data_IF_362122427729
#
_entry.id   IF_362122427729
#
_cell.length_a   1.000
_cell.length_b   1.000
_cell.length_c   1.000
_cell.angle_alpha   90.00
_cell.angle_beta   90.00
_cell.angle_gamma   90.00
#
_symmetry.space_group_name_H-M   'P 1'
#
loop_
_entity.id
_entity.type
_entity.pdbx_description
1 polymer ?
#
# COMPACT_ATOMS: atom_id res chain seq x y z
N UNK A 1 25.92 14.50 33.32
CA UNK A 1 25.63 14.80 32.71
C UNK A 1 25.68 14.11 31.22
N UNK A 2 26.68 12.77 31.07
CA UNK A 2 26.49 11.70 29.71
C UNK A 2 25.17 11.20 29.93
N UNK A 3 24.27 10.78 30.96
CA UNK A 3 22.93 9.80 30.52
C UNK A 3 21.80 10.73 30.39
N UNK A 4 22.00 11.86 30.09
CA UNK A 4 20.90 12.63 29.52
C UNK A 4 20.98 12.61 27.86
N UNK A 5 21.97 12.64 27.44
CA UNK A 5 22.19 12.61 26.12
C UNK A 5 21.61 11.17 25.28
N UNK A 6 21.93 10.15 25.97
CA UNK A 6 21.80 8.93 25.96
C UNK A 6 20.14 8.78 25.52
N UNK A 7 19.48 9.08 26.49
CA UNK A 7 17.88 9.31 26.70
C UNK A 7 17.42 9.85 25.22
N UNK A 8 17.89 10.97 24.90
CA UNK A 8 17.62 11.79 24.27
C UNK A 8 17.62 10.90 22.42
N UNK A 9 18.68 10.57 22.29
CA UNK A 9 18.99 9.44 21.14
C UNK A 9 17.52 8.22 21.01
N UNK A 10 16.94 7.63 22.21
CA UNK A 10 16.23 6.58 22.26
C UNK A 10 14.50 6.64 21.62
N UNK A 11 14.16 8.49 22.16
CA UNK A 11 13.15 8.84 21.57
C UNK A 11 12.87 9.37 20.18
N UNK A 12 14.25 9.29 19.65
CA UNK A 12 14.11 9.83 18.17
C UNK A 12 13.94 8.53 17.07
N UNK A 13 14.00 7.51 17.65
CA UNK A 13 13.84 5.79 17.00
C UNK A 13 12.08 5.38 16.84
N UNK A 14 11.54 6.24 17.61
CA UNK A 14 9.87 5.87 17.16
C UNK A 14 9.01 6.47 16.58
N UNK A 15 10.00 7.23 15.76
CA UNK A 15 8.95 7.97 14.38
C UNK A 15 9.05 6.71 13.13
N UNK A 16 9.37 5.95 13.52
CA UNK A 16 8.81 4.81 12.25
C UNK A 16 7.46 3.99 12.71
N UNK A 17 6.62 4.56 13.13
CA UNK A 17 5.28 4.78 13.10
C UNK A 17 4.82 4.84 11.55
N UNK A 18 5.09 3.94 10.37
CA UNK A 18 3.97 3.75 9.18
C UNK A 18 2.27 3.93 9.87
N UNK A 19 1.61 5.30 9.79
CA UNK A 19 0.77 5.49 9.65
C UNK A 19 -0.22 4.90 9.05
N UNK A 20 -0.91 3.99 9.50
CA UNK A 20 -2.27 3.44 8.60
C UNK A 20 -2.84 4.21 8.40
N UNK A 21 -3.44 4.36 6.57
CA UNK A 21 -3.84 5.88 6.13
C UNK A 21 -5.03 5.82 7.02
N UNK A 22 -5.43 6.98 6.88
CA UNK A 22 -7.41 7.17 7.79
C UNK A 22 -8.57 7.58 7.21
N UNK A 23 -9.65 7.01 7.41
CA UNK A 23 -10.49 7.30 6.57
C UNK A 23 -10.66 7.84 5.12
N UNK A 24 -9.83 9.39 5.34
CA UNK A 24 -10.26 9.99 3.81
C UNK A 24 -9.17 9.58 3.33
N UNK A 25 -7.62 9.17 3.64
CA UNK A 25 -6.76 8.94 2.67
C UNK A 25 -7.47 7.28 1.62
N UNK A 26 -7.89 6.47 2.96
CA UNK A 26 -8.29 5.17 2.37
C UNK A 26 -9.32 5.68 1.11
N UNK A 27 -10.37 6.09 1.31
CA UNK A 27 -11.03 6.76 0.34
C UNK A 27 -10.90 7.84 -0.88
N UNK A 28 -9.57 8.16 -0.47
CA UNK A 28 -8.58 9.05 -1.79
C UNK A 28 -8.49 8.09 -2.64
N UNK A 29 -7.41 7.01 -1.90
CA UNK A 29 -6.70 6.05 -2.18
C UNK A 29 -7.70 4.84 -2.99
N UNK A 30 -8.66 4.49 -2.70
CA UNK A 30 -9.75 3.60 -3.42
C UNK A 30 -9.95 4.43 -4.65
N UNK A 31 -10.43 5.93 -4.62
CA UNK A 31 -10.99 6.48 -6.12
C UNK A 31 -9.67 6.30 -7.08
N UNK A 32 -8.56 7.07 -6.51
CA UNK A 32 -7.13 7.44 -7.69
C UNK A 32 -6.87 5.82 -7.95
N UNK A 33 -6.97 4.46 -7.80
CA UNK A 33 -7.44 2.92 -7.97
C UNK A 33 -8.08 2.87 -8.60
N UNK A 34 -9.31 3.09 -8.47
CA UNK A 34 -10.56 2.93 -9.33
C UNK A 34 -9.80 3.76 -11.02
N UNK A 35 -9.56 4.93 -10.91
CA UNK A 35 -9.21 5.35 -11.96
C UNK A 35 -8.03 5.03 -12.91
N UNK A 36 -6.98 4.90 -12.37
CA UNK A 36 -6.08 4.24 -12.86
C UNK A 36 -6.50 2.51 -13.47
N UNK A 37 -7.65 1.75 -12.63
CA UNK A 37 -7.66 0.81 -13.36
C UNK A 37 -8.70 0.93 -14.47
N UNK A 38 -9.88 1.99 -15.06
CA UNK A 38 -9.98 2.26 -16.48
C UNK A 38 -9.63 2.82 -17.16
N UNK A 39 -8.39 4.10 -16.97
CA UNK A 39 -7.66 4.42 -18.05
C UNK A 39 -6.19 3.93 -18.64
N UNK A 40 -5.75 2.54 -17.75
CA UNK A 40 -4.59 2.52 -17.31
C UNK A 40 -4.46 1.19 -18.22
N UNK A 41 -3.88 0.49 -19.00
CA UNK A 41 -3.49 -1.00 -19.29
C UNK A 41 -3.10 -1.70 -18.29
N UNK A 42 -2.87 -3.07 -17.93
CA UNK A 42 -2.63 -4.22 -17.30
C UNK A 42 -1.13 -3.88 -17.57
N UNK A 43 0.05 -4.05 -16.28
CA UNK A 43 1.17 -3.95 -15.97
C UNK A 43 1.83 -3.04 -15.09
N UNK A 44 3.05 -2.25 -15.73
CA UNK A 44 3.56 -1.38 -14.68
C UNK A 44 3.13 0.18 -15.03
N UNK A 45 2.62 1.00 -13.72
CA UNK A 45 2.37 2.02 -14.10
C UNK A 45 3.53 2.95 -13.80
N UNK A 46 4.30 3.69 -14.52
CA UNK A 46 5.20 4.24 -14.36
C UNK A 46 5.17 5.76 -13.45
N UNK A 47 5.66 5.90 -12.64
CA UNK A 47 5.95 6.75 -11.79
C UNK A 47 5.10 8.30 -11.81
N UNK A 48 5.88 9.01 -12.69
CA UNK A 48 5.02 9.73 -13.74
C UNK A 48 3.63 9.80 -13.69
N UNK A 49 3.01 8.80 -13.72
CA UNK A 49 1.43 8.32 -14.02
C UNK A 49 1.00 8.39 -12.74
N UNK A 50 1.45 8.38 -11.53
CA UNK A 50 0.87 7.76 -10.84
C UNK A 50 0.47 9.12 -9.73
N UNK A 51 -0.80 8.37 -9.14
CA UNK A 51 -2.03 9.64 -8.57
C UNK A 51 -1.06 10.14 -7.76
N UNK A 52 -1.28 11.69 -7.26
CA UNK A 52 -0.62 12.79 -5.80
C UNK A 52 -1.61 11.44 -4.39
N UNK A 53 -2.35 10.76 -4.47
CA UNK A 53 -2.61 10.10 -3.21
C UNK A 53 -1.82 8.41 -3.39
N UNK A 54 -1.45 8.32 -3.99
CA UNK A 54 -0.40 6.92 -4.22
C UNK A 54 0.97 7.03 -3.90
N UNK A 55 1.16 8.37 -4.61
CA UNK A 55 2.69 8.98 -4.77
C UNK A 55 3.01 8.96 -3.20
N UNK A 56 1.98 10.00 -2.75
CA UNK A 56 2.78 10.48 -1.16
C UNK A 56 3.27 9.45 -0.11
N UNK A 57 2.27 8.07 -0.41
CA UNK A 57 2.77 6.98 -0.34
C UNK A 57 4.17 5.85 -0.08
N UNK A 58 4.77 7.17 -1.12
CA UNK A 58 6.08 6.59 -1.13
C UNK A 58 6.53 5.63 -2.04
N UNK A 59 5.73 4.80 -3.16
CA UNK A 59 5.33 3.33 -2.95
C UNK A 59 6.81 2.57 -3.83
N UNK A 60 7.45 1.59 -3.85
CA UNK A 60 8.42 1.22 -4.45
C UNK A 60 7.77 0.84 -5.95
N UNK A 61 6.30 0.55 -6.23
CA UNK A 61 6.09 0.37 -7.54
C UNK A 61 4.76 0.71 -7.35
N UNK A 62 4.25 0.61 -8.62
CA UNK A 62 2.68 0.44 -8.66
C UNK A 62 2.34 0.17 -9.99
N UNK A 63 1.23 -1.22 -9.60
CA UNK A 63 1.11 -2.17 -11.01
C UNK A 63 -0.59 -2.47 -11.15
N UNK A 64 -1.16 -2.64 -12.11
CA UNK A 64 -2.31 -2.93 -12.39
C UNK A 64 -2.12 -4.61 -12.96
N UNK A 65 -3.02 -5.46 -12.53
CA UNK A 65 -3.19 -7.07 -12.70
C UNK A 65 -4.75 -6.97 -12.85
N UNK A 66 -5.03 -8.18 -13.00
CA UNK A 66 -6.51 -8.44 -13.61
C UNK A 66 -7.21 -8.37 -12.30
N UNK A 67 -7.16 -9.23 -11.15
CA UNK A 67 -7.60 -8.73 -9.72
C UNK A 67 -7.78 -7.52 -9.14
N UNK A 68 -6.60 -6.32 -9.55
CA UNK A 68 -6.67 -4.94 -8.93
C UNK A 68 -5.43 -4.13 -9.27
N UNK A 69 -5.88 -3.00 -8.41
CA UNK A 69 -4.15 -2.36 -8.63
C UNK A 69 -3.52 -2.69 -7.44
N UNK A 70 -2.27 -3.06 -7.65
CA UNK A 70 -1.13 -3.19 -6.21
C UNK A 70 -0.28 -1.91 -6.39
N UNK A 71 -0.23 -1.39 -5.16
CA UNK A 71 0.68 -0.28 -4.61
C UNK A 71 1.84 -0.87 -3.79
N UNK A 72 2.91 -1.03 -4.07
CA UNK A 72 4.07 -1.89 -3.47
C UNK A 72 4.48 -1.27 -2.63
N UNK A 73 4.87 -0.99 -1.41
CA UNK A 73 5.25 -0.54 -0.38
C UNK A 73 7.01 -1.09 0.04
N UNK A 74 6.69 -2.41 0.39
CA UNK A 74 7.81 -2.87 1.01
C UNK A 74 8.32 -3.84 -0.48
N UNK A 75 9.27 -4.80 -0.09
CA UNK A 75 10.10 -5.52 -0.38
C UNK A 75 10.84 -6.23 0.30
N UNK A 76 11.14 -7.67 0.48
CA UNK A 76 12.32 -8.34 0.79
C UNK A 76 12.46 -9.62 0.48
N UNK A 77 13.51 -10.17 -0.21
CA UNK A 77 13.83 -11.16 -0.64
C UNK A 77 12.73 -11.27 -1.79
N UNK A 78 11.77 -12.52 -1.69
CA UNK A 78 10.74 -12.73 -2.71
C UNK A 78 9.55 -12.18 -2.03
N UNK A 79 9.39 -11.64 -0.90
CA UNK A 79 7.93 -11.04 0.26
C UNK A 79 8.28 -9.78 -0.86
N UNK A 80 6.66 -9.63 -1.11
CA UNK A 80 6.23 -8.35 -1.59
C UNK A 80 4.76 -7.85 -0.79
N UNK A 81 5.08 -6.64 0.20
CA UNK A 81 3.81 -6.19 0.34
C UNK A 81 3.54 -4.58 0.28
N UNK A 82 2.14 -4.05 0.35
CA UNK A 82 2.00 -2.78 0.01
C UNK A 82 0.00 -2.97 0.09
N UNK A 83 -0.49 -2.23 -0.62
CA UNK A 83 -1.51 -1.46 -0.56
C UNK A 83 -2.47 -2.24 -1.74
N UNK A 84 -3.51 -2.38 -2.09
CA UNK A 84 -4.42 -3.35 -2.82
C UNK A 84 -5.67 -2.71 -3.24
N UNK A 85 -6.44 -2.15 -4.29
CA UNK A 85 -7.43 -1.71 -4.53
C UNK A 85 -7.78 -2.77 -5.67
N UNK A 86 -9.35 -3.63 -5.43
CA UNK A 86 -9.47 -4.54 -6.39
C UNK A 86 -10.56 -4.07 -7.04
N UNK A 87 -10.48 -4.42 -8.90
CA UNK A 87 -11.31 -4.16 -9.42
C UNK A 87 -13.10 -4.52 -9.91
N UNK A 88 -12.83 -5.34 -8.70
CA UNK A 88 -14.28 -5.89 -8.80
C UNK A 88 -14.55 -5.54 -6.95
N UNK A 89 -15.90 -4.78 -7.30
CA UNK A 89 -16.77 -3.91 -5.91
C UNK A 89 -17.11 -4.96 -4.76
N UNK A 90 -17.38 -6.38 -5.49
CA UNK A 90 -17.49 -7.56 -4.24
C UNK A 90 -16.44 -8.42 -4.32
N UNK A 91 -15.05 -7.67 -4.62
CA UNK A 91 -13.83 -8.45 -3.90
C UNK A 91 -13.65 -9.37 -2.64
N UNK A 92 -13.95 -10.58 -2.85
CA UNK A 92 -13.49 -11.20 -1.13
C UNK A 92 -12.18 -12.14 -1.49
N UNK A 93 -11.58 -11.79 -0.19
CA UNK A 93 -9.82 -12.31 -0.27
C UNK A 93 -10.50 -13.87 -0.03
N UNK A 94 -9.70 -14.78 -0.48
CA UNK A 94 -9.40 -16.22 -0.11
C UNK A 94 -8.52 -16.07 1.36
N UNK A 95 -8.94 -17.19 2.33
CA UNK A 95 -8.28 -17.48 3.15
C UNK A 95 -7.31 -18.46 3.15
N UNK A 96 -6.30 -18.29 3.67
CA UNK A 96 -4.91 -19.13 3.70
C UNK A 96 -4.31 -18.91 1.93
N UNK A 97 -4.68 -18.42 0.87
CA UNK A 97 -4.27 -17.97 -0.48
C UNK A 97 -2.95 -16.92 -0.41
N UNK A 98 -2.42 -17.48 -1.45
CA UNK A 98 -0.95 -16.09 -1.74
C UNK A 98 -1.61 -15.76 -3.11
N UNK A 99 -1.55 -13.91 -2.99
CA UNK A 99 -1.45 -12.99 -2.03
C UNK A 99 -2.22 -13.34 -1.06
N UNK A 100 -2.17 -12.65 0.13
CA UNK A 100 -3.09 -12.82 1.43
C UNK A 100 -3.54 -11.57 1.43
N UNK A 101 -4.61 -10.88 1.85
CA UNK A 101 -5.22 -9.34 2.17
C UNK A 101 -5.83 -9.42 3.46
N UNK A 102 -5.85 -8.51 4.03
CA UNK A 102 -6.58 -7.78 5.34
C UNK A 102 -7.24 -6.36 4.53
N UNK A 103 -8.39 -6.30 4.82
CA UNK A 103 -9.50 -5.78 4.53
C UNK A 103 -9.23 -4.11 5.71
N UNK A 104 -8.59 -3.02 4.83
CA UNK A 104 -8.26 -2.18 6.03
C UNK A 104 -9.57 -0.85 6.03
N UNK A 105 -10.30 -0.74 4.98
CA UNK A 105 -11.93 0.15 4.67
C UNK A 105 -11.87 0.77 3.19
N UNK A 106 -12.53 0.72 3.27
CA UNK A 106 -13.03 1.87 1.99
C UNK A 106 -12.65 1.29 0.74
N UNK A 107 -13.14 -0.26 0.87
CA UNK A 107 -12.60 -1.06 -0.62
C UNK A 107 -10.88 -1.37 -0.99
N UNK A 108 -10.49 -0.69 0.16
CA UNK A 108 -8.64 -0.70 0.12
C UNK A 108 -8.31 -2.28 1.22
N UNK A 109 -7.29 -2.79 0.77
CA UNK A 109 -7.00 -3.72 1.54
C UNK A 109 -5.34 -3.86 1.65
N UNK A 110 -4.84 -3.90 2.54
CA UNK A 110 -3.49 -4.41 2.44
C UNK A 110 -3.04 -5.74 2.46
N UNK A 111 -2.29 -6.03 1.58
CA UNK A 111 -1.70 -7.10 0.84
C UNK A 111 -0.20 -7.74 1.28
N UNK A 112 -0.42 -9.06 1.25
CA UNK A 112 1.39 -9.94 1.13
C UNK A 112 1.46 -10.62 0.42
N UNK A 113 2.46 -11.42 -0.15
CA UNK A 113 2.98 -12.17 -1.26
C UNK A 113 4.03 -12.45 -0.70
N UNK A 114 4.24 -14.03 -0.55
CA UNK A 114 5.25 -14.49 0.52
C UNK A 114 6.34 -15.43 -1.01
N UNK A 115 5.92 -15.18 -1.84
CA UNK A 115 6.92 -15.96 -2.96
C UNK A 115 6.91 -17.39 -2.80
#
# INVERSE_FOLDING_TARGET
MKHALILLVLIASLIGCGTVPDAEALQALAQAGRIALTTSKAGDLPADRWPTDISSLDPKRVYIAKEGLYVVTSTFFVEERGLFVPRASDFVPQVGADPSYVAIGKGVFSYRIRG
#
